data_IF_653885927255
#
_entry.id   IF_653885927255
#
_cell.length_a   1.000
_cell.length_b   1.000
_cell.length_c   1.000
_cell.angle_alpha   90.00
_cell.angle_beta   90.00
_cell.angle_gamma   90.00
#
_symmetry.space_group_name_H-M   'P 1'
#
loop_
_entity.id
_entity.type
_entity.pdbx_description
1 polymer ?
#
# COMPACT_ATOMS: atom_id res chain seq x y z
N UNK A 1 -5.12 24.84 11.96
CA UNK A 1 -4.48 24.13 12.65
C UNK A 1 -5.58 22.34 12.81
N UNK A 2 -5.15 21.84 12.38
CA UNK A 2 -6.20 20.07 11.73
C UNK A 2 -5.88 19.52 13.16
N UNK A 3 -7.59 19.20 13.38
CA UNK A 3 -8.06 18.16 14.85
C UNK A 3 -8.04 17.10 15.02
N UNK A 4 -7.32 16.24 13.89
CA UNK A 4 -7.43 14.88 13.96
C UNK A 4 -5.79 14.44 13.18
N UNK A 5 -5.72 12.85 13.28
CA UNK A 5 -4.80 12.09 12.79
C UNK A 5 -5.18 11.14 12.17
N UNK A 6 -4.44 11.21 10.77
CA UNK A 6 -4.29 10.74 9.47
C UNK A 6 -3.01 9.83 9.60
N UNK A 7 -3.22 8.41 9.74
CA UNK A 7 -1.70 8.04 10.01
C UNK A 7 -1.51 6.41 9.57
N UNK A 8 -1.26 5.63 8.53
CA UNK A 8 -1.28 4.38 7.62
C UNK A 8 -0.04 4.22 7.70
N UNK A 9 0.23 2.97 9.03
CA UNK A 9 1.59 1.98 8.29
C UNK A 9 1.36 0.36 7.72
N UNK A 10 2.00 0.37 7.13
CA UNK A 10 1.82 -0.71 6.27
C UNK A 10 3.37 -1.56 5.89
N UNK A 11 3.31 -2.94 6.18
CA UNK A 11 4.26 -3.58 5.80
C UNK A 11 3.83 -4.61 4.83
N UNK A 12 4.40 -4.87 3.59
CA UNK A 12 3.66 -5.83 2.52
C UNK A 12 4.79 -5.88 1.71
N UNK A 13 4.50 -6.94 0.50
CA UNK A 13 4.68 -7.13 -0.69
C UNK A 13 4.34 -6.47 -1.88
N UNK A 14 5.24 -5.81 -2.99
CA UNK A 14 4.97 -5.27 -3.89
C UNK A 14 4.20 -6.07 -5.01
N UNK A 15 3.42 -6.25 -5.50
CA UNK A 15 2.13 -7.03 -6.39
C UNK A 15 2.87 -7.07 -7.86
N UNK A 16 3.49 -5.92 -7.81
CA UNK A 16 4.03 -5.42 -9.23
C UNK A 16 5.01 -4.66 -9.26
N UNK A 17 5.76 -3.96 -10.48
CA UNK A 17 6.82 -3.05 -10.44
C UNK A 17 6.51 -1.92 -10.23
N UNK A 18 6.37 -1.18 -9.42
CA UNK A 18 5.90 0.44 -9.49
C UNK A 18 5.89 1.33 -11.19
N UNK A 19 4.44 1.77 -10.84
CA UNK A 19 4.36 2.35 -12.16
C UNK A 19 4.49 4.48 -12.11
N UNK A 20 5.58 4.77 -12.38
CA UNK A 20 5.57 6.13 -12.58
C UNK A 20 5.76 7.13 -13.57
N UNK A 21 5.01 8.12 -13.36
CA UNK A 21 4.59 9.30 -14.67
C UNK A 21 4.42 10.59 -14.21
N UNK A 22 5.25 11.35 -15.17
CA UNK A 22 5.22 12.71 -15.13
C UNK A 22 4.29 13.39 -15.49
N UNK A 23 3.97 14.43 -14.48
CA UNK A 23 2.88 15.34 -14.43
C UNK A 23 3.31 16.28 -15.30
N UNK A 24 2.42 17.13 -16.49
CA UNK A 24 2.50 18.24 -17.43
C UNK A 24 3.45 19.07 -16.51
N UNK A 25 3.08 19.60 -15.27
CA UNK A 25 3.98 20.46 -14.64
C UNK A 25 5.51 19.69 -14.46
N UNK A 26 6.07 18.76 -14.79
CA UNK A 26 7.34 18.14 -14.34
C UNK A 26 7.39 17.23 -13.22
N UNK A 27 6.35 17.34 -12.05
CA UNK A 27 6.19 16.33 -11.23
C UNK A 27 6.24 15.09 -11.45
N UNK A 28 6.93 14.03 -10.56
CA UNK A 28 7.02 12.63 -10.55
C UNK A 28 6.22 12.40 -9.90
N UNK A 29 5.12 11.25 -10.42
CA UNK A 29 3.89 10.43 -9.47
C UNK A 29 4.19 9.03 -9.82
N UNK A 30 4.32 7.84 -8.80
CA UNK A 30 4.81 7.13 -8.71
C UNK A 30 3.52 5.68 -8.33
N UNK A 31 2.92 5.46 -8.28
CA UNK A 31 1.91 3.91 -8.03
C UNK A 31 2.93 2.33 -7.69
N UNK A 32 1.79 1.84 -6.55
CA UNK A 32 2.71 0.68 -6.36
C UNK A 32 1.11 0.35 -5.76
N UNK A 33 0.83 -0.91 -5.80
CA UNK A 33 -0.16 -1.96 -5.33
C UNK A 33 0.61 -2.75 -4.59
N UNK A 34 0.43 -2.74 -2.69
CA UNK A 34 1.26 -3.83 -1.87
C UNK A 34 0.04 -4.17 -1.45
N UNK A 35 0.44 -5.62 -1.14
CA UNK A 35 -0.31 -6.81 -0.72
C UNK A 35 0.11 -6.71 0.91
N UNK A 36 -0.92 -6.95 2.06
CA UNK A 36 -0.28 -7.32 3.58
C UNK A 36 -1.32 -8.33 3.48
N UNK A 37 -0.94 -9.37 3.95
CA UNK A 37 -1.65 -10.79 4.46
C UNK A 37 -1.46 -10.95 5.66
N UNK A 38 -2.84 -11.27 6.44
CA UNK A 38 -3.10 -12.01 8.03
C UNK A 38 -3.52 -13.48 8.00
N UNK A 39 -2.49 -14.14 9.03
CA UNK A 39 -2.95 -15.25 8.98
C UNK A 39 -3.91 -15.56 10.70
N UNK A 40 -5.19 -16.65 10.16
CA UNK A 40 -5.78 -16.64 11.76
C UNK A 40 -5.78 -18.40 11.76
N UNK A 41 -6.61 -18.34 13.16
CA UNK A 41 -7.48 -19.93 13.35
C UNK A 41 -8.97 -19.36 13.67
N UNK A 42 -9.48 -20.20 12.25
CA UNK A 42 -11.03 -19.95 12.47
C UNK A 42 -11.73 -20.86 13.74
N UNK A 43 -12.14 -19.78 14.58
CA UNK A 43 -12.74 -20.63 15.74
C UNK A 43 -14.10 -21.93 16.10
N UNK A 44 -14.75 -21.92 14.40
CA UNK A 44 -15.73 -22.62 14.77
C UNK A 44 -15.37 -24.01 14.05
N UNK A 45 -14.52 -23.59 12.87
CA UNK A 45 -13.31 -25.11 12.00
C UNK A 45 -12.40 -25.33 12.72
N UNK A 46 -11.35 -24.29 13.49
CA UNK A 46 -10.17 -24.92 13.96
C UNK A 46 -9.36 -24.86 12.78
N UNK A 47 -9.43 -24.47 11.47
CA UNK A 47 -8.79 -24.85 10.20
C UNK A 47 -8.03 -23.06 10.36
N UNK A 48 -6.55 -23.09 9.46
CA UNK A 48 -5.97 -22.11 8.98
C UNK A 48 -6.18 -21.10 8.01
N UNK A 49 -6.39 -20.11 8.24
CA UNK A 49 -7.19 -19.39 7.22
C UNK A 49 -5.85 -18.15 7.28
N UNK A 50 -6.02 -17.89 5.85
CA UNK A 50 -5.19 -16.45 4.82
C UNK A 50 -6.34 -15.66 4.54
N UNK A 51 -5.74 -14.21 4.66
CA UNK A 51 -6.32 -13.44 4.38
C UNK A 51 -5.52 -12.09 3.62
N UNK A 52 -5.49 -11.59 2.55
CA UNK A 52 -4.26 -10.68 1.45
C UNK A 52 -5.60 -9.49 1.12
N UNK A 53 -4.69 -8.64 1.90
CA UNK A 53 -5.36 -7.23 1.23
C UNK A 53 -4.34 -6.16 0.52
N UNK A 54 -5.10 -5.45 -0.36
CA UNK A 54 -4.75 -5.27 -1.54
C UNK A 54 -4.46 -3.43 -1.44
N UNK A 55 -3.46 -2.77 -1.57
CA UNK A 55 -3.38 -1.46 -1.05
C UNK A 55 -2.95 -0.61 -2.43
N UNK A 56 -3.19 0.31 -2.90
CA UNK A 56 -3.00 1.24 -3.79
C UNK A 56 -2.16 2.43 -3.08
N UNK A 57 -0.95 2.61 -3.43
CA UNK A 57 -0.04 3.76 -2.70
C UNK A 57 0.23 4.60 -3.64
N UNK A 58 -0.04 6.26 -3.46
CA UNK A 58 1.00 6.93 -4.20
C UNK A 58 1.75 7.37 -3.67
N UNK A 59 2.63 7.81 -4.61
CA UNK A 59 3.81 8.61 -4.13
C UNK A 59 4.25 9.88 -5.18
N UNK A 60 4.70 10.88 -4.51
CA UNK A 60 4.30 12.31 -5.03
C UNK A 60 5.92 12.97 -4.94
N UNK A 61 6.14 13.72 -6.15
CA UNK A 61 7.10 14.54 -6.30
C UNK A 61 8.84 13.32 -5.77
N UNK A 62 9.28 14.10 -4.72
CA UNK A 62 10.90 13.60 -4.16
C UNK A 62 10.81 11.99 -4.01
N UNK A 63 9.44 11.53 -3.13
CA UNK A 63 9.43 10.48 -2.97
C UNK A 63 8.75 8.95 -4.18
N UNK A 64 8.20 9.73 -5.21
CA UNK A 64 8.07 9.24 -6.53
C UNK A 64 9.56 8.77 -7.22
N UNK A 65 10.56 9.94 -6.88
CA UNK A 65 11.87 9.42 -8.11
C UNK A 65 12.46 8.08 -7.78
N UNK A 66 12.23 7.83 -6.48
CA UNK A 66 13.17 6.76 -5.75
C UNK A 66 12.73 5.11 -6.39
#
# INVERSE_FOLDING_TARGET
MARGINKVILIGNLGQDPETRYMPSGGAVTNITLATSESWKDKQTGQQQERTEWHRIVFFNRLAEI
#
